data_IF_554852258288
#
_entry.id   IF_554852258288
#
_cell.length_a   1.000
_cell.length_b   1.000
_cell.length_c   1.000
_cell.angle_alpha   90.00
_cell.angle_beta   90.00
_cell.angle_gamma   90.00
#
_symmetry.space_group_name_H-M   'P 1'
#
loop_
_entity.id
_entity.type
_entity.pdbx_description
1 polymer ?
#
# COMPACT_ATOMS: atom_id res chain seq x y z
N UNK A 1 7.44 -3.31 -11.69
CA UNK A 1 5.80 -3.52 -12.70
C UNK A 1 5.80 -2.53 -13.60
N UNK A 2 5.25 -3.77 -14.11
CA UNK A 2 5.13 -3.84 -15.96
C UNK A 2 4.62 -2.33 -16.23
N UNK A 3 4.49 -1.69 -17.00
CA UNK A 3 4.06 -1.12 -17.80
C UNK A 3 3.83 -1.72 -19.64
N UNK A 4 2.43 -0.85 -19.89
CA UNK A 4 2.00 -1.05 -21.25
C UNK A 4 1.13 0.05 -21.57
N UNK A 5 2.03 1.48 -22.05
CA UNK A 5 1.50 2.14 -22.60
C UNK A 5 1.25 3.26 -21.57
N UNK A 6 -0.14 3.09 -20.93
CA UNK A 6 0.01 4.45 -20.28
C UNK A 6 -1.44 4.50 -19.03
N UNK A 7 -1.39 2.52 -19.06
CA UNK A 7 -2.79 2.17 -17.45
C UNK A 7 -1.49 1.46 -16.75
N UNK A 8 -1.74 1.60 -15.55
CA UNK A 8 -1.69 1.33 -14.31
C UNK A 8 -2.32 -0.55 -13.93
N UNK A 9 -1.28 -1.29 -14.47
CA UNK A 9 -1.84 -2.75 -14.03
C UNK A 9 -0.88 -2.73 -12.72
N UNK A 10 -2.01 -3.36 -11.67
CA UNK A 10 -1.74 -3.63 -10.51
C UNK A 10 -1.39 -5.18 -11.00
N UNK A 11 -0.15 -6.13 -11.15
CA UNK A 11 0.23 -7.25 -10.90
C UNK A 11 -0.08 -7.89 -9.58
N UNK A 12 -1.08 -8.45 -9.32
CA UNK A 12 -0.55 -9.43 -8.29
C UNK A 12 0.61 -9.99 -7.88
N UNK A 13 1.39 -10.49 -8.71
CA UNK A 13 2.89 -11.03 -8.38
C UNK A 13 3.70 -10.31 -8.06
N UNK A 14 3.63 -8.96 -8.91
CA UNK A 14 5.22 -8.22 -8.83
C UNK A 14 4.54 -7.05 -8.09
N UNK A 15 3.30 -6.55 -7.68
CA UNK A 15 3.05 -5.17 -7.00
C UNK A 15 2.59 -5.61 -5.58
N UNK A 16 1.51 -6.44 -5.81
CA UNK A 16 0.98 -6.93 -4.44
C UNK A 16 1.52 -7.59 -3.36
N UNK A 17 2.08 -8.92 -4.04
CA UNK A 17 3.02 -9.05 -2.55
C UNK A 17 4.20 -9.04 -2.39
N UNK A 18 4.66 -7.94 -3.24
CA UNK A 18 5.92 -7.62 -2.66
C UNK A 18 5.84 -5.77 -2.36
N UNK A 19 4.66 -5.57 -1.90
CA UNK A 19 4.48 -4.26 -1.67
C UNK A 19 5.08 -4.38 0.17
N UNK A 20 5.61 -3.25 0.54
CA UNK A 20 6.19 -3.57 1.71
C UNK A 20 5.70 -2.71 2.83
N UNK A 21 4.82 -3.65 3.23
CA UNK A 21 3.91 -3.08 4.54
C UNK A 21 4.14 -3.26 5.58
N UNK A 22 4.50 -2.22 6.78
CA UNK A 22 5.12 -2.03 7.88
C UNK A 22 4.25 -2.96 8.88
N UNK A 23 4.34 -3.38 9.74
CA UNK A 23 3.16 -4.33 10.55
C UNK A 23 2.37 -2.97 11.31
N UNK A 24 1.00 -3.26 11.29
CA UNK A 24 0.15 -2.45 11.60
C UNK A 24 -0.42 -2.43 12.71
N UNK A 25 -1.21 -1.60 13.77
CA UNK A 25 -1.47 -1.46 15.12
C UNK A 25 -2.89 -1.41 15.16
N UNK A 26 -3.70 -1.66 16.01
CA UNK A 26 -5.42 -2.22 15.75
C UNK A 26 -5.21 -0.56 15.76
N UNK A 27 -4.69 0.19 16.14
CA UNK A 27 -5.11 2.04 15.85
C UNK A 27 -5.21 2.19 14.30
N UNK A 28 -3.56 1.74 13.72
CA UNK A 28 -3.19 2.05 12.89
C UNK A 28 -4.45 1.79 11.44
N UNK A 29 -5.03 0.41 12.04
CA UNK A 29 -6.13 -0.16 11.29
C UNK A 29 -7.53 0.57 11.24
N UNK A 30 -8.05 0.83 12.68
CA UNK A 30 -8.75 1.72 12.57
C UNK A 30 -8.69 3.00 11.92
N UNK A 31 -7.90 3.57 12.22
CA UNK A 31 -8.06 4.89 11.15
C UNK A 31 -7.60 4.61 9.83
N UNK A 32 -7.27 3.76 9.41
CA UNK A 32 -6.70 3.44 7.78
C UNK A 32 -8.38 3.12 7.22
N UNK A 33 -9.15 2.20 8.34
CA UNK A 33 -10.98 1.76 8.16
C UNK A 33 -11.36 3.10 7.90
N UNK A 34 -11.59 4.05 8.61
CA UNK A 34 -12.08 5.39 8.97
C UNK A 34 -11.61 6.06 7.79
N UNK A 35 -10.53 6.31 7.29
CA UNK A 35 -9.92 7.21 6.14
C UNK A 35 -11.08 6.20 4.39
N UNK A 36 -10.65 4.74 4.67
CA UNK A 36 -11.41 4.28 3.79
C UNK A 36 -12.80 4.30 3.32
N UNK A 37 -13.59 4.33 4.66
CA UNK A 37 -15.03 4.41 4.70
C UNK A 37 -15.59 6.25 4.40
N UNK A 38 -14.58 7.40 4.56
CA UNK A 38 -14.93 8.79 4.48
C UNK A 38 -14.91 8.80 2.86
N UNK A 39 -13.63 7.89 2.05
CA UNK A 39 -13.61 8.09 0.68
C UNK A 39 -15.09 7.15 -0.11
N UNK A 40 -15.35 6.50 0.95
CA UNK A 40 -16.52 5.87 0.28
C UNK A 40 -18.07 6.53 -0.32
N UNK A 41 -18.18 7.37 0.92
CA UNK A 41 -19.54 8.46 1.49
C UNK A 41 -18.84 9.59 0.71
N UNK A 42 -17.91 10.05 -0.01
CA UNK A 42 -17.41 11.08 -0.76
C UNK A 42 -17.72 10.55 -2.18
N UNK A 43 -17.50 9.79 -2.97
CA UNK A 43 -18.10 8.73 -3.67
C UNK A 43 -19.12 8.89 -4.09
N UNK A 44 -20.44 8.45 -2.74
CA UNK A 44 -21.93 8.26 -2.99
C UNK A 44 -22.28 9.24 -2.99
N UNK A 45 -21.72 10.71 -2.72
CA UNK A 45 -22.10 11.95 -2.81
C UNK A 45 -22.47 12.66 -3.85
N UNK A 46 -21.70 11.85 -4.92
CA UNK A 46 -21.62 12.20 -6.23
C UNK A 46 -22.41 11.98 -7.58
N UNK A 47 -23.62 10.50 -6.72
CA UNK A 47 -24.28 9.93 -7.53
C UNK A 47 -25.05 11.05 -8.54
N UNK A 48 -25.09 10.81 -9.47
CA UNK A 48 -24.81 9.60 -10.35
C UNK A 48 -23.70 9.75 -11.71
N UNK A 49 -22.03 10.28 -11.16
CA UNK A 49 -21.37 10.60 -11.30
C UNK A 49 -20.40 8.79 -11.40
N UNK A 50 -20.09 8.99 -12.69
CA UNK A 50 -19.10 7.56 -12.77
C UNK A 50 -17.64 7.39 -12.01
N UNK A 51 -17.02 6.71 -11.53
CA UNK A 51 -16.26 6.06 -10.95
C UNK A 51 -14.81 6.48 -11.95
N UNK A 52 -15.03 6.72 -13.44
CA UNK A 52 -14.50 7.41 -14.04
C UNK A 52 -14.50 8.95 -14.29
N UNK A 53 -15.29 9.23 -14.09
CA UNK A 53 -15.82 10.86 -13.77
C UNK A 53 -15.21 11.38 -12.73
N UNK A 54 -15.42 10.60 -11.60
CA UNK A 54 -15.00 10.96 -9.68
C UNK A 54 -13.45 10.89 -10.10
N UNK A 55 -12.56 10.38 -11.16
CA UNK A 55 -11.09 10.19 -10.65
C UNK A 55 -10.14 10.41 -11.67
N UNK A 56 -11.49 11.70 -12.68
CA UNK A 56 -10.81 13.00 -13.17
C UNK A 56 -9.78 13.75 -12.99
N UNK A 57 -8.29 13.43 -13.34
CA UNK A 57 -7.57 14.49 -11.92
C UNK A 57 -7.78 16.57 -12.38
N UNK A 58 -9.21 16.43 -13.23
CA UNK A 58 -9.06 18.14 -13.94
C UNK A 58 -10.36 18.46 -12.89
N UNK A 59 -11.52 16.97 -13.08
CA UNK A 59 -12.76 17.65 -12.62
C UNK A 59 -12.76 16.96 -11.29
N UNK A 60 -12.69 16.14 -10.34
CA UNK A 60 -12.06 15.51 -9.08
C UNK A 60 -12.61 16.03 -8.08
N UNK A 61 -14.15 15.53 -7.40
CA UNK A 61 -14.80 16.47 -6.44
C UNK A 61 -13.69 16.98 -5.38
N UNK A 62 -13.67 18.14 -4.78
CA UNK A 62 -12.93 18.49 -3.78
C UNK A 62 -13.18 17.57 -2.42
N UNK A 63 -13.99 17.28 -1.85
CA UNK A 63 -14.23 16.20 -0.38
C UNK A 63 -13.85 14.89 -1.25
N UNK A 64 -13.88 14.80 -2.29
CA UNK A 64 -13.25 13.62 -2.62
C UNK A 64 -11.95 13.27 -2.76
N UNK A 65 -11.09 14.80 -2.65
CA UNK A 65 -9.46 14.97 -3.13
C UNK A 65 -9.09 14.95 -1.82
N UNK A 66 -9.96 15.62 -1.08
CA UNK A 66 -9.50 15.80 0.51
C UNK A 66 -9.90 14.14 1.18
N UNK A 67 -10.55 13.54 1.17
CA UNK A 67 -10.56 12.66 1.44
C UNK A 67 -9.41 11.39 1.14
N UNK A 68 -9.23 11.05 -0.30
CA UNK A 68 -8.19 10.65 -0.33
C UNK A 68 -6.74 11.89 0.30
N UNK A 69 -6.17 12.41 0.65
CA UNK A 69 -5.44 13.35 1.20
C UNK A 69 -5.39 12.88 2.69
N UNK A 70 -6.16 12.50 3.34
CA UNK A 70 -6.27 12.37 4.72
C UNK A 70 -6.16 10.47 4.78
N UNK A 71 -6.32 10.09 3.88
CA UNK A 71 -5.64 8.68 3.83
C UNK A 71 -4.29 8.43 3.51
N UNK A 72 -4.02 9.54 2.44
CA UNK A 72 -2.50 9.67 2.03
C UNK A 72 -1.58 9.37 3.58
N UNK A 73 -1.70 11.06 3.91
CA UNK A 73 -1.51 11.39 4.95
C UNK A 73 -1.69 10.47 6.63
N UNK A 74 -2.30 9.58 6.46
CA UNK A 74 -2.68 8.38 7.33
C UNK A 74 -1.90 7.12 7.16
N UNK A 75 -1.84 6.74 5.76
CA UNK A 75 -0.57 6.25 5.54
C UNK A 75 0.90 6.61 5.34
N UNK A 76 1.07 7.58 5.18
CA UNK A 76 2.37 8.01 5.45
C UNK A 76 3.21 8.72 6.82
N UNK A 77 2.05 8.37 8.21
CA UNK A 77 2.23 8.77 9.01
C UNK A 77 2.91 6.75 9.27
N UNK A 78 2.19 6.29 9.01
CA UNK A 78 2.12 4.83 9.66
C UNK A 78 3.54 4.42 9.11
N UNK A 79 3.85 4.89 7.47
CA UNK A 79 5.06 4.48 6.95
C UNK A 79 6.73 5.00 7.82
N UNK A 80 6.58 6.65 8.30
CA UNK A 80 7.62 7.15 8.58
C UNK A 80 7.00 7.81 9.77
N UNK A 81 5.53 8.27 10.18
CA UNK A 81 5.62 9.16 11.19
C UNK A 81 5.86 10.66 10.70
N UNK A 82 5.94 10.99 10.19
CA UNK A 82 4.91 12.17 8.94
C UNK A 82 5.04 11.84 7.75
N UNK A 83 4.38 12.85 6.84
CA UNK A 83 4.22 13.44 5.75
C UNK A 83 5.68 12.88 4.86
N UNK A 84 5.70 12.50 3.49
CA UNK A 84 7.01 12.40 2.41
C UNK A 84 7.08 14.33 2.00
N UNK A 85 8.25 14.38 1.94
CA UNK A 85 8.30 15.60 1.55
C UNK A 85 8.09 15.51 -0.19
N UNK A 86 8.10 14.63 -0.78
CA UNK A 86 8.14 14.55 -2.38
C UNK A 86 8.53 13.14 -2.85
N UNK A 87 8.07 12.88 -3.88
CA UNK A 87 7.90 11.42 -4.66
C UNK A 87 9.48 10.62 -4.70
N UNK A 88 10.56 11.18 -4.76
CA UNK A 88 12.01 10.82 -4.69
C UNK A 88 12.01 10.12 -3.02
N UNK A 89 11.91 10.87 -2.08
CA UNK A 89 11.77 9.86 -0.73
C UNK A 89 10.58 9.37 -0.55
N UNK A 90 9.54 8.98 -1.07
CA UNK A 90 8.33 7.95 -0.87
C UNK A 90 8.99 6.82 -1.68
N UNK A 91 9.43 6.77 -2.77
CA UNK A 91 10.14 5.77 -3.72
C UNK A 91 11.91 4.76 -3.19
N UNK A 92 12.27 5.63 -2.49
CA UNK A 92 13.68 5.67 -1.46
C UNK A 92 12.93 4.39 -0.84
N UNK A 93 11.90 5.26 0.00
CA UNK A 93 11.53 4.73 1.63
C UNK A 93 11.20 3.00 1.29
N UNK A 94 10.19 3.25 0.34
CA UNK A 94 9.22 1.56 -0.79
C UNK A 94 11.01 0.84 -0.58
N UNK A 95 11.79 1.39 -1.42
CA UNK A 95 13.16 0.59 -1.80
C UNK A 95 13.42 0.09 -0.39
N UNK A 96 14.04 0.59 0.64
CA UNK A 96 14.30 0.77 1.96
C UNK A 96 13.78 -0.47 2.60
N UNK A 97 11.93 -0.07 2.61
CA UNK A 97 11.58 -1.21 3.38
C UNK A 97 11.50 -2.80 2.66
N UNK A 98 11.24 -2.57 0.84
CA UNK A 98 11.26 -3.66 0.52
C UNK A 98 12.46 -4.89 0.82
N UNK A 99 13.70 -3.82 0.95
CA UNK A 99 14.75 -4.58 0.91
C UNK A 99 15.38 -4.98 1.82
N UNK A 100 14.73 -4.41 3.04
CA UNK A 100 14.78 -5.33 4.31
C UNK A 100 13.46 -6.70 4.65
N UNK A 101 12.83 -6.38 4.63
CA UNK A 101 11.74 -7.73 3.92
C UNK A 101 12.01 -8.73 3.09
N UNK A 102 12.99 -8.44 2.18
CA UNK A 102 13.36 -9.40 1.34
C UNK A 102 14.86 -10.08 2.00
N UNK A 103 15.78 -9.21 2.19
CA UNK A 103 16.73 -9.82 3.22
C UNK A 103 16.24 -10.45 4.55
N UNK A 104 15.24 -10.16 5.47
CA UNK A 104 14.54 -10.94 6.64
C UNK A 104 14.16 -11.94 5.80
N UNK A 105 13.24 -12.25 5.12
CA UNK A 105 12.86 -13.95 3.93
C UNK A 105 14.02 -14.47 3.85
N UNK A 106 15.13 -13.99 3.04
CA UNK A 106 16.31 -14.85 2.70
C UNK A 106 17.00 -15.25 4.31
N UNK A 107 17.37 -14.24 4.99
CA UNK A 107 17.52 -15.01 6.69
C UNK A 107 16.39 -15.90 7.00
N UNK A 108 15.79 -16.11 6.92
CA UNK A 108 14.48 -16.93 7.67
C UNK A 108 14.71 -18.14 6.65
N UNK A 109 15.01 -18.60 5.07
CA UNK A 109 14.96 -19.46 4.53
C UNK A 109 16.49 -20.12 4.96
N UNK A 110 17.21 -19.52 5.49
CA UNK A 110 18.65 -19.86 5.89
C UNK A 110 18.64 -20.63 6.98
N UNK A 111 17.77 -20.43 7.91
CA UNK A 111 17.73 -20.77 9.39
C UNK A 111 16.82 -22.22 9.46
N UNK A 112 16.23 -22.66 8.25
CA UNK A 112 15.21 -23.63 8.91
C UNK A 112 16.59 -25.08 8.78
N UNK A 113 16.18 -25.85 9.86
CA UNK A 113 17.25 -27.04 10.05
C UNK A 113 16.82 -28.18 9.05
N UNK A 114 17.94 -28.82 8.24
CA UNK A 114 17.91 -30.05 7.57
C UNK A 114 16.86 -31.00 8.55
N UNK A 115 15.46 -31.26 8.23
CA UNK A 115 14.71 -32.50 8.93
C UNK A 115 15.97 -33.70 9.34
N UNK A 116 16.22 -34.18 10.13
CA UNK A 116 17.01 -35.63 10.26
C UNK A 116 16.10 -36.96 10.07
N UNK A 117 16.76 -37.32 8.46
CA UNK A 117 15.50 -38.53 8.49
C UNK A 117 16.18 -39.57 8.70
N UNK A 118 15.05 -40.29 9.86
CA UNK A 118 14.75 -41.29 10.23
C UNK A 118 14.51 -42.27 9.74
N UNK A 119 15.28 -43.39 9.79
CA UNK A 119 15.36 -44.82 9.00
C UNK A 119 14.55 -45.83 9.73
N UNK A 120 13.50 -46.26 9.75
CA UNK A 120 13.08 -47.42 10.32
C UNK A 120 13.18 -48.91 9.84
N UNK A 121 13.87 -49.54 10.59
CA UNK A 121 13.99 -51.21 10.50
C UNK A 121 13.16 -51.53 10.44
#
# INVERSE_FOLDING_TARGET
CGKIKTDFRFSNTLGWNTFPVPTLTEKSKADLTRCAEDILLAREAHWPKTIADLYDPDEMPEDLRHAHKRNDETLERIYIGRTFRNDTERLEKLFDLYTKRTASDVAAAHKSPKASRRKVH
#
